data_IF_258787982549
#
_entry.id   IF_258787982549
#
_cell.length_a   1.000
_cell.length_b   1.000
_cell.length_c   1.000
_cell.angle_alpha   90.00
_cell.angle_beta   90.00
_cell.angle_gamma   90.00
#
_symmetry.space_group_name_H-M   'P 1'
#
loop_
_entity.id
_entity.type
_entity.pdbx_description
1 polymer ?
#
# COMPACT_ATOMS: atom_id res chain seq x y z
N UNK A 1 23.79 22.72 -17.19
CA UNK A 1 23.73 21.24 -18.50
C UNK A 1 24.76 20.86 -18.39
N UNK A 2 26.02 21.27 -18.42
CA UNK A 2 27.50 19.87 -18.38
C UNK A 2 27.75 19.41 -17.15
N UNK A 3 27.08 19.09 -16.39
CA UNK A 3 26.84 18.17 -15.10
C UNK A 3 25.94 16.92 -15.07
N UNK A 4 25.47 17.50 -15.96
CA UNK A 4 24.27 15.66 -16.37
C UNK A 4 24.72 14.79 -17.12
N UNK A 5 25.55 15.54 -18.35
CA UNK A 5 26.55 14.56 -19.46
C UNK A 5 27.84 13.81 -18.18
N UNK A 6 28.28 14.26 -17.87
CA UNK A 6 29.30 13.64 -16.82
C UNK A 6 28.86 12.60 -15.83
N UNK A 7 27.78 12.63 -15.34
CA UNK A 7 26.98 11.57 -14.60
C UNK A 7 26.47 10.51 -15.55
N UNK A 8 26.23 10.65 -16.80
CA UNK A 8 25.50 9.46 -17.23
C UNK A 8 26.50 8.76 -17.71
N UNK A 9 27.60 9.57 -18.55
CA UNK A 9 28.83 8.23 -18.90
C UNK A 9 29.42 7.47 -17.87
N UNK A 10 29.66 8.25 -16.45
CA UNK A 10 29.79 6.90 -15.03
C UNK A 10 29.14 6.13 -14.89
N UNK A 11 27.52 5.75 -15.08
CA UNK A 11 26.92 4.52 -14.86
C UNK A 11 27.23 3.82 -15.86
N UNK A 12 27.42 3.71 -16.91
CA UNK A 12 27.32 2.91 -17.94
C UNK A 12 28.81 2.57 -17.89
N UNK A 13 29.33 2.77 -17.60
CA UNK A 13 30.82 1.84 -17.54
C UNK A 13 30.99 0.95 -15.97
N UNK A 14 30.00 0.92 -15.21
CA UNK A 14 29.85 0.17 -13.50
C UNK A 14 29.08 -0.72 -13.91
N UNK A 15 28.00 -0.65 -15.14
CA UNK A 15 27.25 -2.00 -15.23
C UNK A 15 27.86 -2.80 -16.10
N UNK A 16 28.34 -2.61 -17.14
CA UNK A 16 29.69 -3.92 -17.85
C UNK A 16 30.27 -4.75 -17.20
N UNK A 17 30.78 -4.42 -15.83
CA UNK A 17 32.00 -4.75 -14.88
C UNK A 17 30.88 -6.07 -13.90
N UNK A 18 29.68 -5.47 -13.55
CA UNK A 18 28.76 -6.66 -12.52
C UNK A 18 28.32 -7.29 -13.54
N UNK A 19 27.95 -7.74 -14.87
CA UNK A 19 27.36 -8.94 -15.42
C UNK A 19 28.46 -9.42 -16.15
N UNK A 20 28.90 -10.41 -15.58
CA UNK A 20 29.82 -11.60 -16.12
C UNK A 20 29.15 -12.75 -17.46
N UNK A 21 29.24 -11.85 -18.89
CA UNK A 21 28.53 -12.61 -19.23
C UNK A 21 29.98 -13.67 -20.26
N UNK A 22 29.95 -14.43 -19.62
CA UNK A 22 31.04 -15.71 -20.06
C UNK A 22 31.10 -15.78 -21.27
N UNK A 23 32.23 -16.01 -21.65
CA UNK A 23 32.95 -16.34 -23.33
C UNK A 23 32.40 -17.99 -23.39
N UNK A 24 31.33 -18.09 -24.18
CA UNK A 24 31.59 -19.32 -25.15
C UNK A 24 31.77 -19.46 -26.34
N UNK A 25 32.80 -20.41 -26.43
CA UNK A 25 33.50 -20.93 -27.68
C UNK A 25 32.91 -20.60 -29.60
N UNK A 26 34.08 -20.36 -30.06
CA UNK A 26 33.68 -20.91 -31.39
C UNK A 26 33.78 -22.76 -31.34
N UNK A 27 33.04 -23.34 -32.23
CA UNK A 27 33.70 -24.17 -33.06
C UNK A 27 31.95 -24.88 -33.90
N UNK A 28 33.05 -25.07 -35.44
CA UNK A 28 32.32 -25.97 -36.10
C UNK A 28 31.38 -25.12 -37.51
N UNK A 29 31.87 -24.83 -38.19
CA UNK A 29 30.96 -25.38 -39.98
C UNK A 29 30.57 -26.34 -40.01
N UNK A 30 29.76 -26.73 -41.34
CA UNK A 30 29.68 -25.90 -42.59
C UNK A 30 28.29 -26.23 -43.22
N UNK A 31 28.62 -25.24 -44.40
CA UNK A 31 28.22 -25.15 -45.73
C UNK A 31 26.63 -25.09 -46.29
N UNK A 32 27.20 -24.81 -47.66
CA UNK A 32 26.03 -23.77 -48.71
C UNK A 32 25.28 -22.72 -48.84
N UNK A 33 25.87 -21.74 -49.53
CA UNK A 33 25.56 -21.24 -50.83
C UNK A 33 24.27 -20.65 -51.49
N UNK A 34 23.96 -19.80 -51.37
CA UNK A 34 24.02 -18.96 -52.80
C UNK A 34 23.95 -17.64 -52.69
N UNK A 35 23.98 -16.73 -53.64
CA UNK A 35 23.92 -15.11 -54.00
C UNK A 35 22.61 -14.01 -52.89
N UNK A 36 23.09 -12.94 -52.97
CA UNK A 36 22.75 -12.10 -53.23
C UNK A 36 23.31 -10.89 -52.97
N UNK A 37 24.04 -9.95 -53.32
CA UNK A 37 24.32 -8.42 -53.17
C UNK A 37 23.17 -7.39 -53.50
N UNK A 38 22.89 -7.05 -52.43
CA UNK A 38 22.38 -5.45 -52.19
C UNK A 38 22.45 -5.07 -50.87
N UNK A 39 23.97 -3.61 -50.91
CA UNK A 39 24.04 -3.32 -50.38
C UNK A 39 23.14 -1.96 -50.61
N UNK A 40 22.23 -2.13 -49.30
CA UNK A 40 21.48 -0.78 -49.51
C UNK A 40 20.49 -0.44 -48.23
N UNK A 41 20.44 0.77 -47.28
CA UNK A 41 20.11 1.55 -47.02
C UNK A 41 19.60 1.20 -45.57
N UNK A 42 20.19 1.61 -44.53
CA UNK A 42 19.94 2.25 -43.22
C UNK A 42 20.28 3.00 -42.80
N UNK A 43 21.17 3.78 -43.02
CA UNK A 43 21.28 5.43 -42.73
C UNK A 43 20.52 6.41 -43.06
N UNK A 44 19.90 6.71 -44.16
CA UNK A 44 18.69 7.44 -44.52
C UNK A 44 17.31 7.68 -43.64
N UNK A 45 16.87 6.42 -42.83
CA UNK A 45 15.67 6.81 -42.17
C UNK A 45 16.08 7.68 -41.07
N UNK A 46 17.44 8.14 -40.43
CA UNK A 46 17.43 8.51 -38.94
C UNK A 46 17.53 10.23 -39.57
N UNK A 47 18.18 10.40 -40.99
CA UNK A 47 18.44 11.83 -41.29
C UNK A 47 16.87 12.55 -42.03
N UNK A 48 15.68 11.84 -42.23
CA UNK A 48 14.78 12.04 -42.27
C UNK A 48 13.72 12.59 -41.11
N UNK A 49 14.19 12.19 -40.66
CA UNK A 49 13.75 12.63 -38.77
C UNK A 49 14.23 13.57 -38.14
N UNK A 50 15.75 13.60 -37.80
CA UNK A 50 16.32 15.10 -37.61
C UNK A 50 16.12 16.48 -38.60
N UNK A 51 15.61 16.26 -39.85
CA UNK A 51 15.30 17.42 -40.49
C UNK A 51 13.96 17.91 -40.13
N UNK A 52 13.19 16.90 -39.99
CA UNK A 52 11.37 17.25 -39.56
C UNK A 52 11.47 17.61 -38.19
N UNK A 53 12.31 17.35 -37.39
CA UNK A 53 12.55 17.80 -36.23
C UNK A 53 13.16 19.42 -36.19
N UNK A 54 13.93 19.40 -37.04
CA UNK A 54 14.61 20.82 -37.31
C UNK A 54 14.01 22.05 -37.50
N UNK A 55 12.64 21.77 -38.48
CA UNK A 55 11.76 22.91 -39.49
C UNK A 55 10.53 23.09 -38.30
N UNK A 56 10.31 22.21 -37.32
CA UNK A 56 9.17 22.23 -36.33
C UNK A 56 9.81 23.25 -34.80
N UNK A 57 11.26 23.39 -34.58
CA UNK A 57 11.84 23.86 -33.90
C UNK A 57 12.04 25.18 -34.11
N UNK A 58 11.79 25.43 -35.31
CA UNK A 58 12.39 26.97 -36.33
C UNK A 58 11.21 27.58 -36.25
N UNK A 59 9.87 27.26 -36.67
CA UNK A 59 8.49 27.34 -36.76
C UNK A 59 7.91 27.55 -35.28
N UNK A 60 8.25 26.97 -34.30
CA UNK A 60 7.76 27.26 -32.93
C UNK A 60 8.58 28.33 -31.72
N UNK A 61 10.01 28.60 -32.46
CA UNK A 61 9.89 29.37 -31.46
C UNK A 61 10.57 30.59 -31.80
N UNK A 62 10.17 31.55 -33.17
CA UNK A 62 10.24 32.64 -33.58
C UNK A 62 9.38 33.85 -33.05
N UNK A 63 8.31 33.62 -31.96
CA UNK A 63 7.78 35.52 -31.80
C UNK A 63 7.98 35.24 -29.88
N UNK A 64 9.15 35.56 -29.90
CA UNK A 64 9.83 35.58 -28.39
C UNK A 64 10.67 36.83 -28.41
N UNK A 65 11.32 37.71 -29.60
CA UNK A 65 12.96 38.19 -29.63
C UNK A 65 12.25 39.57 -29.90
N UNK A 66 10.93 40.12 -29.99
CA UNK A 66 10.14 41.33 -30.58
C UNK A 66 10.37 42.34 -29.62
N UNK A 67 10.13 42.21 -28.18
CA UNK A 67 10.42 43.08 -26.71
C UNK A 67 11.40 43.86 -26.71
N UNK A 68 12.28 44.42 -27.05
CA UNK A 68 13.53 44.62 -26.31
C UNK A 68 13.79 46.31 -27.22
N UNK A 69 12.93 47.28 -26.75
CA UNK A 69 12.73 48.17 -26.55
C UNK A 69 13.53 48.81 -24.68
N UNK A 70 14.76 49.38 -24.36
CA UNK A 70 15.17 50.58 -24.96
C UNK A 70 14.94 51.64 -23.44
N UNK A 71 16.64 52.13 -23.02
CA UNK A 71 16.92 52.96 -21.54
C UNK A 71 16.80 52.88 -20.19
N UNK A 72 17.87 52.88 -19.64
CA UNK A 72 17.92 52.75 -18.68
C UNK A 72 17.84 53.75 -17.85
N UNK A 73 16.79 53.45 -16.33
CA UNK A 73 17.33 53.83 -14.74
C UNK A 73 16.36 53.10 -14.02
N UNK A 74 17.20 53.17 -12.84
CA UNK A 74 17.60 51.56 -11.52
C UNK A 74 16.05 51.69 -10.28
N UNK A 75 15.88 50.59 -10.09
CA UNK A 75 15.23 49.97 -9.28
C UNK A 75 13.78 49.41 -9.49
N UNK A 76 13.40 48.63 -9.77
CA UNK A 76 12.13 47.44 -9.64
C UNK A 76 12.60 46.11 -9.34
N UNK A 77 12.43 45.84 -8.22
CA UNK A 77 12.69 43.88 -7.56
C UNK A 77 12.40 43.64 -8.95
N UNK A 78 12.70 42.27 -9.24
CA UNK A 78 12.23 41.09 -10.26
C UNK A 78 11.26 40.90 -9.40
N UNK A 79 10.25 40.53 -9.45
CA UNK A 79 8.63 40.62 -9.35
C UNK A 79 8.43 38.87 -9.15
N UNK A 80 9.63 38.04 -8.70
CA UNK A 80 9.89 36.65 -8.81
C UNK A 80 8.31 35.87 -8.35
N UNK A 81 7.47 34.95 -8.77
CA UNK A 81 6.25 34.82 -8.46
C UNK A 81 6.50 34.17 -7.04
N UNK A 82 6.06 34.67 -5.83
CA UNK A 82 6.44 34.13 -4.47
C UNK A 82 5.38 33.03 -4.38
N UNK A 83 6.76 31.91 -4.18
CA UNK A 83 5.36 30.97 -4.49
C UNK A 83 4.18 30.66 -3.43
N UNK A 84 3.52 29.92 -3.10
CA UNK A 84 2.24 29.74 -2.10
C UNK A 84 2.78 29.23 -0.66
N UNK A 85 3.73 28.39 -0.44
CA UNK A 85 4.51 28.60 0.36
C UNK A 85 5.48 29.68 1.53
N UNK A 86 6.14 30.15 0.08
CA UNK A 86 6.62 31.72 0.45
C UNK A 86 6.02 32.33 1.01
N UNK A 87 4.62 32.48 0.46
CA UNK A 87 3.75 33.62 0.86
C UNK A 87 3.36 33.13 1.99
N UNK A 88 2.71 32.34 2.23
CA UNK A 88 2.26 31.42 3.87
C UNK A 88 3.41 31.64 4.81
N UNK A 89 4.66 31.33 4.34
CA UNK A 89 5.98 31.41 5.80
C UNK A 89 5.92 32.97 6.00
N UNK A 90 5.94 33.85 5.30
CA UNK A 90 6.18 35.43 5.20
C UNK A 90 5.10 36.69 5.72
N UNK A 91 3.55 35.06 6.02
CA UNK A 91 2.46 35.79 6.64
C UNK A 91 2.33 35.38 8.09
N UNK A 92 2.70 34.01 8.42
CA UNK A 92 2.86 33.40 9.74
C UNK A 92 3.62 32.74 10.38
N UNK A 93 5.15 32.52 9.45
CA UNK A 93 6.39 31.86 10.46
C UNK A 93 6.95 32.61 10.40
N UNK A 94 7.42 33.63 9.08
CA UNK A 94 8.73 34.42 9.95
C UNK A 94 10.20 33.83 9.43
N UNK A 95 10.11 32.32 9.39
CA UNK A 95 11.21 31.99 9.30
C UNK A 95 12.75 31.88 8.51
N UNK A 96 13.88 31.86 8.52
CA UNK A 96 15.08 32.28 7.44
C UNK A 96 14.69 31.31 5.92
N UNK A 97 14.90 31.98 5.03
CA UNK A 97 14.73 31.67 3.84
C UNK A 97 15.64 30.03 3.94
N UNK A 98 16.65 29.51 4.37
CA UNK A 98 17.49 28.09 4.11
C UNK A 98 16.35 27.13 5.11
N UNK A 99 14.97 27.19 5.35
CA UNK A 99 14.64 26.62 6.40
C UNK A 99 13.22 25.95 5.34
N UNK A 100 12.81 27.33 4.71
CA UNK A 100 11.91 26.82 3.67
C UNK A 100 12.10 26.19 2.38
N UNK A 101 13.08 25.80 2.03
CA UNK A 101 12.90 24.77 1.38
C UNK A 101 13.03 23.01 1.57
N UNK A 102 12.69 23.22 2.94
CA UNK A 102 12.70 21.81 3.87
C UNK A 102 10.90 22.01 4.05
N UNK A 103 10.26 23.09 4.01
CA UNK A 103 8.81 23.23 3.85
C UNK A 103 7.66 22.67 3.19
N UNK A 104 7.94 22.43 1.64
CA UNK A 104 7.66 21.87 0.90
C UNK A 104 7.54 19.99 1.31
N UNK A 105 8.57 19.86 1.43
CA UNK A 105 8.38 17.73 1.58
C UNK A 105 8.20 17.87 3.21
N UNK A 106 8.05 18.77 4.04
CA UNK A 106 7.58 18.37 5.57
C UNK A 106 5.85 18.29 5.69
N UNK A 107 5.65 19.39 5.17
CA UNK A 107 4.02 19.66 4.66
C UNK A 107 3.58 18.07 3.75
N UNK A 108 4.07 17.71 2.53
CA UNK A 108 3.63 16.81 1.70
C UNK A 108 3.51 15.43 2.92
N UNK A 109 4.72 15.51 3.85
CA UNK A 109 4.90 14.01 4.96
C UNK A 109 3.92 14.23 6.23
N UNK A 110 3.35 15.44 6.15
CA UNK A 110 2.61 15.61 7.69
C UNK A 110 1.37 15.46 6.87
N UNK A 111 1.08 15.81 5.95
CA UNK A 111 -0.55 16.01 4.85
C UNK A 111 -0.61 13.84 4.69
N UNK A 112 0.39 12.84 4.40
CA UNK A 112 0.36 11.84 4.04
C UNK A 112 0.20 10.99 5.57
N UNK A 113 0.99 11.35 6.64
CA UNK A 113 0.88 11.18 8.17
C UNK A 113 -0.93 11.36 8.25
N UNK A 114 -1.10 12.61 7.77
CA UNK A 114 -2.51 12.61 8.48
C UNK A 114 -3.54 11.97 8.12
N UNK A 115 -3.89 11.87 6.25
CA UNK A 115 -4.73 10.67 5.35
C UNK A 115 -4.12 9.55 6.20
N UNK A 116 -3.01 9.11 6.37
CA UNK A 116 -2.87 7.69 6.66
C UNK A 116 -3.80 7.47 8.25
N UNK A 117 -3.91 9.00 8.98
CA UNK A 117 -4.19 8.76 10.93
C UNK A 117 -5.98 8.59 10.45
N UNK A 118 -6.32 9.19 9.48
CA UNK A 118 -7.81 9.69 9.30
C UNK A 118 -8.32 8.28 8.77
N UNK A 119 -7.44 7.55 7.76
CA UNK A 119 -8.20 6.32 7.40
C UNK A 119 -7.99 5.16 8.34
N UNK A 120 -6.79 5.34 8.90
CA UNK A 120 -6.65 4.13 9.82
C UNK A 120 -8.42 4.24 11.04
N UNK A 121 -8.07 5.23 11.80
CA UNK A 121 -8.68 5.92 12.96
C UNK A 121 -10.47 5.72 12.66
N UNK A 122 -10.80 5.76 11.20
CA UNK A 122 -12.00 5.78 11.11
C UNK A 122 -12.64 5.49 9.89
N UNK A 123 -11.67 4.80 8.61
CA UNK A 123 -12.52 4.16 7.43
C UNK A 123 -12.14 2.67 8.52
N UNK A 124 -11.12 2.08 9.12
CA UNK A 124 -10.77 0.83 9.25
C UNK A 124 -11.51 0.42 10.43
N UNK A 125 -12.10 0.95 11.51
CA UNK A 125 -13.11 0.78 13.09
C UNK A 125 -14.75 0.49 12.04
N UNK A 126 -15.04 1.68 11.42
CA UNK A 126 -16.06 1.96 10.55
C UNK A 126 -16.54 0.73 9.18
N UNK A 127 -15.62 -0.06 9.09
CA UNK A 127 -15.70 -1.05 8.21
C UNK A 127 -15.73 -2.69 8.80
N UNK A 128 -15.40 -2.60 9.67
CA UNK A 128 -14.79 -3.76 10.79
C UNK A 128 -16.11 -3.94 11.51
N UNK A 129 -16.71 -2.71 11.72
CA UNK A 129 -17.91 -2.88 12.77
C UNK A 129 -19.34 -3.13 11.96
N UNK A 130 -19.33 -2.56 10.39
CA UNK A 130 -20.07 -3.37 9.35
C UNK A 130 -20.06 -4.84 8.57
N UNK A 131 -18.83 -4.95 8.75
CA UNK A 131 -18.16 -6.58 7.96
C UNK A 131 -18.54 -7.48 9.08
N UNK A 132 -17.93 -7.58 10.49
CA UNK A 132 -17.76 -8.50 11.03
C UNK A 132 -19.38 -9.33 11.54
N UNK A 133 -19.99 -8.34 11.83
CA UNK A 133 -21.31 -8.88 12.11
C UNK A 133 -22.16 -9.34 11.05
N UNK A 134 -22.09 -8.71 9.83
CA UNK A 134 -22.11 -9.80 8.67
C UNK A 134 -22.00 -11.13 7.98
N UNK A 135 -20.14 -11.11 8.27
CA UNK A 135 -19.52 -12.47 7.85
C UNK A 135 -20.14 -13.20 8.91
N UNK A 136 -19.88 -13.18 9.89
CA UNK A 136 -20.60 -13.94 11.36
C UNK A 136 -22.22 -14.51 10.72
N UNK A 137 -22.65 -13.68 10.38
CA UNK A 137 -24.15 -13.80 9.97
C UNK A 137 -24.07 -14.83 8.29
N UNK A 138 -23.51 -14.53 7.87
CA UNK A 138 -23.33 -15.66 6.61
C UNK A 138 -22.38 -16.59 6.76
N UNK A 139 -21.52 -16.72 7.56
CA UNK A 139 -20.87 -18.24 7.79
C UNK A 139 -21.45 -18.65 8.99
N UNK A 140 -21.96 -18.15 10.05
CA UNK A 140 -22.91 -18.87 11.33
C UNK A 140 -24.25 -19.10 11.22
N UNK A 141 -24.80 -18.53 10.65
CA UNK A 141 -26.26 -17.95 10.16
C UNK A 141 -27.09 -17.39 11.59
N UNK A 142 -26.12 -16.55 11.98
CA UNK A 142 -26.69 -16.26 13.59
C UNK A 142 -26.04 -14.62 13.74
N UNK A 143 -27.12 -13.65 13.96
CA UNK A 143 -26.83 -12.32 14.35
C UNK A 143 -25.88 -11.94 15.01
N UNK A 144 -24.86 -10.91 15.01
CA UNK A 144 -24.09 -10.85 16.12
C UNK A 144 -24.18 -9.23 16.16
N UNK A 145 -24.15 -8.43 17.27
CA UNK A 145 -23.43 -7.76 17.30
C UNK A 145 -22.39 -7.15 17.96
N UNK A 146 -22.06 -5.59 17.70
CA UNK A 146 -20.59 -5.26 18.04
C UNK A 146 -21.02 -3.67 18.86
N UNK A 147 -20.51 -4.14 20.32
CA UNK A 147 -20.72 -2.60 21.23
C UNK A 147 -19.67 -0.86 20.16
N UNK A 148 -18.55 -1.47 19.78
CA UNK A 148 -17.25 -0.45 19.66
C UNK A 148 -16.29 -1.30 19.43
N UNK A 149 -15.53 -0.73 18.28
CA UNK A 149 -14.71 -1.34 17.42
C UNK A 149 -13.54 -0.06 17.30
N UNK A 150 -12.31 -0.27 18.04
CA UNK A 150 -11.33 0.73 18.25
C UNK A 150 -9.92 0.33 17.27
N UNK A 151 -9.19 0.74 16.60
CA UNK A 151 -7.69 0.63 15.61
C UNK A 151 -6.87 1.85 15.77
N UNK A 152 -5.66 1.77 16.25
CA UNK A 152 -4.52 2.42 16.36
C UNK A 152 -3.80 2.09 15.40
N UNK A 153 -3.63 2.86 14.20
CA UNK A 153 -2.78 2.61 12.90
C UNK A 153 -1.33 2.88 12.89
N UNK A 154 -1.15 3.19 14.21
CA UNK A 154 0.32 3.64 14.38
C UNK A 154 1.10 2.92 15.22
N UNK A 155 0.73 1.59 16.41
CA UNK A 155 0.69 0.82 16.99
C UNK A 155 -0.12 -0.06 16.34
N UNK A 156 -0.42 -0.41 15.47
CA UNK A 156 -1.30 -1.73 14.88
C UNK A 156 -2.00 -2.46 15.89
N UNK A 157 -2.68 -1.76 16.88
CA UNK A 157 -3.41 -2.29 17.84
C UNK A 157 -5.06 -1.97 17.64
N UNK A 158 -5.49 -3.19 17.94
CA UNK A 158 -7.32 -3.59 17.37
C UNK A 158 -8.00 -3.91 18.67
N UNK A 159 -9.19 -3.28 18.87
CA UNK A 159 -9.90 -3.44 19.72
C UNK A 159 -11.23 -3.86 19.70
N UNK A 160 -11.88 -4.77 20.14
CA UNK A 160 -13.27 -5.12 19.93
C UNK A 160 -13.86 -5.31 21.41
N UNK A 161 -14.79 -4.60 21.04
CA UNK A 161 -15.42 -4.20 22.79
C UNK A 161 -17.39 -5.14 22.19
N UNK A 162 -18.05 -5.83 23.15
CA UNK A 162 -18.64 -6.18 23.63
C UNK A 162 -19.34 -7.05 22.35
N UNK A 163 -18.51 -7.85 21.76
CA UNK A 163 -19.27 -8.89 20.76
C UNK A 163 -20.42 -9.70 21.27
N UNK A 164 -21.60 -9.65 20.94
CA UNK A 164 -22.52 -10.78 21.08
C UNK A 164 -23.01 -11.64 19.61
N UNK A 165 -22.93 -12.56 19.78
CA UNK A 165 -23.47 -13.63 19.33
C UNK A 165 -24.92 -13.97 19.93
N UNK A 166 -26.27 -14.37 19.15
CA UNK A 166 -27.44 -14.89 19.23
C UNK A 166 -27.66 -16.43 18.68
N UNK A 167 -28.27 -17.13 19.40
CA UNK A 167 -29.28 -17.89 18.32
C UNK A 167 -30.17 -17.81 17.70
N UNK A 168 -30.60 -18.27 16.69
CA UNK A 168 -31.85 -18.40 15.74
C UNK A 168 -33.18 -18.13 17.06
N UNK A 169 -32.94 -18.47 17.94
CA UNK A 169 -34.03 -18.34 18.57
C UNK A 169 -34.31 -16.48 19.80
N UNK A 170 -33.36 -16.03 19.90
CA UNK A 170 -32.75 -15.27 20.36
C UNK A 170 -32.45 -15.20 21.71
N UNK A 171 -31.64 -16.22 21.59
CA UNK A 171 -30.75 -16.01 23.05
C UNK A 171 -29.60 -16.27 22.85
N UNK A 172 -28.87 -15.26 24.13
CA UNK A 172 -27.71 -15.11 24.03
C UNK A 172 -26.45 -16.74 23.81
N UNK A 173 -25.87 -16.75 22.75
CA UNK A 173 -25.00 -18.07 22.88
C UNK A 173 -23.51 -17.99 23.09
N UNK A 174 -22.75 -16.76 21.99
CA UNK A 174 -21.51 -16.74 22.65
C UNK A 174 -21.19 -15.07 22.36
N UNK A 175 -20.11 -14.80 23.58
CA UNK A 175 -19.90 -13.29 23.74
C UNK A 175 -18.70 -13.39 24.34
N UNK A 176 -18.02 -12.27 24.30
CA UNK A 176 -17.37 -11.32 25.23
C UNK A 176 -17.08 -9.73 25.20
N UNK A 177 -16.66 -9.75 26.28
CA UNK A 177 -16.34 -7.93 26.98
C UNK A 177 -15.13 -7.19 26.01
N UNK A 178 -14.17 -7.57 25.67
CA UNK A 178 -13.27 -7.59 24.86
C UNK A 178 -12.38 -8.43 23.92
N UNK A 179 -11.79 -8.24 22.93
CA UNK A 179 -11.32 -8.64 22.27
C UNK A 179 -10.06 -7.73 21.96
N UNK A 180 -8.42 -7.72 22.24
CA UNK A 180 -7.78 -7.03 22.15
C UNK A 180 -6.54 -8.02 20.96
N UNK A 181 -6.17 -7.49 20.11
CA UNK A 181 -5.01 -7.72 18.61
C UNK A 181 -4.29 -7.14 18.97
N UNK A 182 -2.74 -7.18 18.91
CA UNK A 182 -1.77 -6.21 18.67
C UNK A 182 -0.83 -6.84 17.98
N UNK A 183 0.08 -5.95 16.63
CA UNK A 183 0.29 -6.76 15.59
C UNK A 183 1.52 -6.23 15.69
N UNK A 184 2.51 -6.42 15.17
CA UNK A 184 4.24 -6.58 15.44
C UNK A 184 4.72 -5.95 14.25
N UNK A 185 4.76 -5.04 14.04
CA UNK A 185 4.66 -4.26 12.75
C UNK A 185 6.20 -4.70 12.15
N UNK A 186 7.33 -4.53 12.90
CA UNK A 186 8.54 -4.84 12.54
C UNK A 186 8.87 -6.12 12.32
N UNK A 187 8.81 -6.78 13.08
CA UNK A 187 8.57 -8.74 12.87
C UNK A 187 7.95 -8.92 11.33
N UNK A 188 6.57 -8.25 11.43
CA UNK A 188 5.99 -8.87 10.17
C UNK A 188 6.70 -8.50 9.09
N UNK A 189 6.87 -7.12 9.26
CA UNK A 189 7.70 -6.78 7.96
C UNK A 189 9.12 -7.31 7.35
N UNK A 190 10.06 -7.78 8.09
CA UNK A 190 11.21 -8.81 8.41
C UNK A 190 10.68 -10.26 8.37
N UNK A 191 9.34 -10.47 8.31
CA UNK A 191 9.30 -12.03 8.41
C UNK A 191 8.58 -12.34 6.83
N UNK A 192 8.01 -10.81 6.09
CA UNK A 192 6.93 -10.90 5.19
C UNK A 192 5.61 -11.54 5.65
N UNK A 193 5.09 -11.55 6.99
CA UNK A 193 3.95 -12.71 7.61
C UNK A 193 3.35 -11.96 8.35
N UNK A 194 2.29 -11.77 8.49
CA UNK A 194 1.86 -11.35 9.82
C UNK A 194 1.50 -11.77 10.84
N UNK A 195 3.08 -10.99 11.91
CA UNK A 195 2.81 -11.59 13.53
C UNK A 195 1.94 -10.72 14.09
N UNK A 196 1.20 -11.61 14.80
CA UNK A 196 0.38 -10.88 16.32
C UNK A 196 1.19 -11.22 17.53
N UNK A 197 1.74 -10.02 18.15
CA UNK A 197 2.12 -10.40 19.74
C UNK A 197 1.69 -10.64 20.78
N UNK A 198 0.45 -10.17 20.61
CA UNK A 198 -0.35 -10.92 21.62
C UNK A 198 -1.77 -10.63 21.01
N UNK A 199 -2.84 -11.66 21.28
CA UNK A 199 -4.04 -11.74 21.45
C UNK A 199 -4.67 -11.73 22.71
N UNK A 200 -5.78 -10.95 23.08
CA UNK A 200 -6.06 -11.26 24.86
C UNK A 200 -7.39 -11.05 24.64
N UNK A 201 -8.18 -12.54 24.98
CA UNK A 201 -9.65 -12.41 25.15
C UNK A 201 -10.22 -12.29 26.37
N UNK A 202 -11.25 -11.09 27.05
CA UNK A 202 -11.70 -10.91 27.78
C UNK A 202 -13.39 -11.39 28.07
N UNK A 203 -13.27 -11.90 29.06
CA UNK A 203 -14.60 -12.55 29.58
C UNK A 203 -15.68 -12.83 28.57
N UNK A 204 -14.59 -14.05 27.90
CA UNK A 204 -15.71 -14.98 26.53
C UNK A 204 -16.58 -15.92 27.50
N UNK A 205 -18.09 -15.63 27.21
CA UNK A 205 -19.20 -16.37 27.48
C UNK A 205 -19.24 -17.25 26.39
N UNK A 206 -20.00 -18.58 27.07
CA UNK A 206 -20.83 -19.44 25.98
C UNK A 206 -21.46 -20.00 26.63
N UNK A 207 -22.80 -20.38 26.09
CA UNK A 207 -24.03 -20.66 26.39
C UNK A 207 -24.07 -22.05 25.46
N UNK A 208 -24.62 -23.59 26.43
CA UNK A 208 -24.18 -24.55 25.92
C UNK A 208 -25.81 -24.68 26.27
N UNK A 209 -26.79 -25.41 25.33
CA UNK A 209 -27.96 -25.62 25.78
C UNK A 209 -28.49 -27.04 24.76
N UNK A 210 -29.31 -27.75 26.08
CA UNK A 210 -29.55 -29.14 25.15
C UNK A 210 -30.98 -28.36 24.78
N UNK A 211 -31.84 -28.58 23.02
CA UNK A 211 -33.10 -28.29 22.74
C UNK A 211 -33.75 -29.22 23.12
N UNK A 212 -34.98 -28.90 23.16
CA UNK A 212 -36.07 -30.01 22.67
C UNK A 212 -35.88 -31.33 22.22
N UNK A 213 -35.02 -31.18 21.14
CA UNK A 213 -35.18 -32.56 20.43
C UNK A 213 -33.53 -33.52 20.73
N UNK A 214 -33.20 -33.01 21.52
CA UNK A 214 -31.77 -33.54 22.53
C UNK A 214 -30.32 -33.27 21.63
N UNK A 215 -30.74 -32.39 21.07
CA UNK A 215 -29.13 -31.94 20.01
C UNK A 215 -28.72 -30.39 20.80
N UNK A 216 -27.85 -30.46 20.94
CA UNK A 216 -27.40 -28.99 21.51
C UNK A 216 -27.19 -28.01 20.70
N UNK A 217 -26.99 -26.83 20.68
CA UNK A 217 -27.30 -25.59 20.11
C UNK A 217 -26.21 -25.14 19.53
N UNK A 218 -25.35 -26.30 19.44
CA UNK A 218 -23.73 -25.86 18.10
C UNK A 218 -23.59 -26.92 17.43
N UNK A 219 -24.64 -28.10 17.56
CA UNK A 219 -24.27 -29.41 16.14
C UNK A 219 -25.09 -28.81 14.67
N UNK A 220 -25.76 -27.84 14.49
CA UNK A 220 -26.18 -27.05 13.45
C UNK A 220 -25.08 -26.14 12.75
N UNK A 221 -23.70 -25.54 13.26
CA UNK A 221 -22.87 -25.24 13.12
C UNK A 221 -21.72 -26.21 12.13
N UNK A 222 -21.57 -27.47 13.23
CA UNK A 222 -20.68 -28.29 13.05
C UNK A 222 -21.18 -29.43 11.55
N UNK A 223 -22.56 -28.97 11.71
CA UNK A 223 -22.78 -29.86 10.37
C UNK A 223 -22.78 -28.86 8.49
N UNK A 224 -22.98 -27.83 9.08
CA UNK A 224 -22.82 -26.74 7.71
C UNK A 224 -21.32 -26.89 7.43
N UNK A 225 -20.43 -26.71 8.30
CA UNK A 225 -19.30 -26.90 8.20
C UNK A 225 -18.35 -28.83 7.12
N UNK A 226 -18.76 -29.30 7.85
CA UNK A 226 -18.80 -30.68 6.56
C UNK A 226 -19.39 -30.86 5.30
N UNK A 227 -20.40 -30.00 5.23
CA UNK A 227 -20.76 -29.93 3.91
C UNK A 227 -19.75 -29.03 2.75
N UNK A 228 -19.21 -28.28 3.15
CA UNK A 228 -18.68 -27.52 2.49
C UNK A 228 -16.96 -27.96 2.32
N UNK A 229 -16.71 -28.64 3.26
CA UNK A 229 -15.24 -28.86 2.80
C UNK A 229 -15.00 -30.40 1.39
N UNK A 230 -16.08 -30.45 1.26
CA UNK A 230 -16.01 -31.11 -0.19
C UNK A 230 -15.22 -30.52 -1.36
N UNK A 231 -14.83 -29.14 -1.42
CA UNK A 231 -14.12 -28.26 -2.50
C UNK A 231 -12.96 -28.34 -2.11
N UNK A 232 -11.91 -29.29 -3.08
CA UNK A 232 -10.49 -29.29 -3.25
C UNK A 232 -9.92 -27.88 -2.79
N UNK A 233 -8.77 -27.77 -1.70
CA UNK A 233 -8.07 -26.98 -1.81
C UNK A 233 -7.22 -26.26 -2.83
N UNK A 234 -7.45 -24.92 -3.08
CA UNK A 234 -6.53 -24.35 -3.63
C UNK A 234 -5.62 -24.34 -3.38
N UNK A 235 -3.87 -24.66 -4.23
CA UNK A 235 -2.62 -24.68 -4.05
C UNK A 235 -2.19 -23.19 -4.00
N UNK A 236 -2.80 -21.89 -3.42
CA UNK A 236 -2.28 -21.18 -3.23
C UNK A 236 -1.49 -20.57 -1.91
N UNK A 237 -0.25 -20.31 -2.38
CA UNK A 237 0.61 -20.25 -1.15
C UNK A 237 0.14 -19.09 -0.28
N UNK A 238 -0.23 -20.01 1.08
CA UNK A 238 -1.21 -19.04 2.20
C UNK A 238 -0.22 -17.80 3.26
N UNK A 239 -0.89 -16.86 3.03
CA UNK A 239 -0.01 -16.12 3.27
C UNK A 239 -0.09 -16.47 5.49
N UNK A 240 1.73 -16.63 5.32
CA UNK A 240 1.93 -17.18 6.89
C UNK A 240 1.68 -15.57 7.96
N UNK A 241 1.10 -16.59 8.83
CA UNK A 241 0.14 -15.96 10.01
C UNK A 241 1.16 -16.51 11.61
N UNK A 242 1.48 -15.85 12.34
CA UNK A 242 2.41 -15.74 13.65
C UNK A 242 1.88 -15.38 14.65
N UNK A 243 1.19 -16.26 15.86
CA UNK A 243 0.88 -15.69 16.99
C UNK A 243 1.68 -15.89 17.94
N UNK A 244 2.30 -15.10 19.06
CA UNK A 244 3.03 -15.40 19.46
C UNK A 244 2.49 -15.97 20.80
N UNK A 245 1.81 -14.56 21.75
CA UNK A 245 1.03 -15.29 22.45
C UNK A 245 -0.53 -14.81 22.51
N UNK A 246 -1.48 -15.95 23.29
CA UNK A 246 -2.90 -16.04 23.29
C UNK A 246 -2.88 -15.78 24.46
N UNK A 247 -4.07 -15.15 25.22
CA UNK A 247 -4.44 -15.64 26.11
C UNK A 247 -6.22 -14.75 26.84
N UNK A 248 -6.31 -16.07 27.58
CA UNK A 248 -8.15 -15.69 27.80
C UNK A 248 -7.72 -15.58 29.43
N UNK A 249 -9.13 -14.36 29.78
CA UNK A 249 -8.95 -13.71 31.13
C UNK A 249 -10.46 -13.99 31.72
N UNK A 250 -10.56 -14.32 32.58
CA UNK A 250 -11.99 -14.20 33.01
C UNK A 250 -13.57 -14.77 32.56
N UNK A 251 -12.75 -16.03 32.01
CA UNK A 251 -13.85 -16.92 30.91
C UNK A 251 -15.06 -17.62 31.57
N UNK A 252 -16.00 -18.00 31.20
CA UNK A 252 -17.24 -18.44 31.66
C UNK A 252 -17.80 -19.08 30.58
N UNK A 253 -18.46 -20.36 31.30
CA UNK A 253 -19.35 -21.49 30.52
C UNK A 253 -20.49 -21.54 31.21
N UNK A 254 -21.34 -21.56 30.64
CA UNK A 254 -23.09 -21.59 30.70
C UNK A 254 -23.66 -22.66 30.73
N UNK A 255 -24.10 -23.56 30.94
CA UNK A 255 -24.49 -24.80 30.45
C UNK A 255 -25.80 -25.53 31.38
#
# INVERSE_FOLDING_TARGET
MKKLATWISKTSQQFRSKFNLGERSQDSLPNQVSGQTASGSTNQRWDVVKETLGKLTRTILRPIERFKTKNSTPQQIEDRPVGIIERFNQRFLKLPQPFARFLKPIIITISLVAAYAVLGFYIVPAVLKSKIPSIIQEEIGRKASIAKIEFNPFTLFASIQGLKIQEKNGKPFVGFDAFNAKINTFQSIKQLALVINEITLNKPTVHLAKQKDGKFNFEDMVKAKKKEEQKKPDDGKLFPLNIVKLSIKEGQLLW
#
